data_IF_633498008601
#
_entry.id   IF_633498008601
#
_cell.length_a   1.000
_cell.length_b   1.000
_cell.length_c   1.000
_cell.angle_alpha   90.00
_cell.angle_beta   90.00
_cell.angle_gamma   90.00
#
_symmetry.space_group_name_H-M   'P 1'
#
loop_
_entity.id
_entity.type
_entity.pdbx_description
1 polymer ?
#
# COMPACT_ATOMS: atom_id res chain seq x y z
N UNK A 1 9.84 16.40 5.71
CA UNK A 1 8.85 16.52 3.98
C UNK A 1 7.39 14.99 3.78
N UNK A 2 5.88 15.35 3.98
CA UNK A 2 4.64 14.06 3.20
C UNK A 2 5.27 13.26 2.26
N UNK A 3 5.04 12.09 2.37
CA UNK A 3 5.26 11.09 1.51
C UNK A 3 4.30 10.11 1.18
N UNK A 4 3.72 9.72 0.04
CA UNK A 4 2.75 8.74 -0.49
C UNK A 4 3.57 7.70 -0.30
N UNK A 5 2.45 6.75 -0.04
CA UNK A 5 2.97 5.44 -0.01
C UNK A 5 1.80 5.12 -1.21
N UNK A 6 2.11 4.13 -2.32
CA UNK A 6 0.57 3.63 -3.24
C UNK A 6 1.02 1.63 -3.85
N UNK A 7 0.30 1.28 -2.78
CA UNK A 7 0.18 -0.39 -3.35
C UNK A 7 -0.29 -0.41 -3.93
N UNK A 8 -0.28 -1.61 -5.12
CA UNK A 8 -1.07 -2.33 -5.90
C UNK A 8 -0.99 -3.65 -5.98
N UNK A 9 -1.99 -4.45 -5.59
CA UNK A 9 -1.91 -5.76 -5.16
C UNK A 9 -2.98 -6.88 -6.12
N UNK A 10 -2.24 -8.07 -5.91
CA UNK A 10 -3.19 -9.57 -6.46
C UNK A 10 -3.25 -10.33 -5.39
N UNK A 11 -4.53 -11.54 -4.80
CA UNK A 11 -4.25 -12.43 -4.26
C UNK A 11 -3.80 -13.44 -5.02
N UNK A 12 -2.56 -14.21 -4.49
CA UNK A 12 -2.29 -15.32 -5.42
C UNK A 12 -3.00 -16.37 -5.03
N UNK A 13 -2.92 -17.63 -5.30
CA UNK A 13 -3.47 -18.78 -4.67
C UNK A 13 -3.24 -19.50 -3.12
N UNK A 14 -2.13 -19.36 -2.83
CA UNK A 14 -2.29 -19.13 -1.40
C UNK A 14 -3.15 -18.44 -0.24
N UNK A 15 -3.77 -17.13 -1.26
CA UNK A 15 -4.53 -16.79 -0.66
C UNK A 15 -6.04 -16.96 -1.06
N UNK A 16 -6.24 -17.65 -1.78
CA UNK A 16 -7.84 -18.26 -2.52
C UNK A 16 -7.93 -19.37 -1.79
N UNK A 17 -6.90 -19.90 -1.37
CA UNK A 17 -7.44 -21.68 -0.86
C UNK A 17 -7.54 -21.56 0.89
N UNK A 18 -7.04 -20.43 1.18
CA UNK A 18 -7.80 -20.30 2.46
C UNK A 18 -8.92 -20.77 2.65
N UNK A 19 -9.48 -21.03 3.74
CA UNK A 19 -10.78 -21.56 4.44
C UNK A 19 -11.13 -19.79 5.27
N UNK A 20 -12.59 -19.89 5.35
CA UNK A 20 -12.89 -18.13 5.61
C UNK A 20 -12.34 -17.96 7.06
N UNK A 21 -12.50 -18.66 8.18
CA UNK A 21 -11.43 -18.77 9.39
C UNK A 21 -10.36 -18.21 9.31
N UNK A 22 -9.43 -18.84 9.04
CA UNK A 22 -8.28 -18.58 8.36
C UNK A 22 -7.94 -17.13 7.81
N UNK A 23 -8.92 -16.67 7.01
CA UNK A 23 -8.76 -15.21 6.33
C UNK A 23 -9.09 -14.08 7.53
N UNK A 24 -10.03 -14.61 8.19
CA UNK A 24 -10.71 -13.97 9.47
C UNK A 24 -9.59 -13.51 10.61
N UNK A 25 -9.08 -14.76 10.74
CA UNK A 25 -7.78 -14.43 11.79
C UNK A 25 -6.53 -13.57 11.11
N UNK A 26 -6.58 -13.86 10.09
CA UNK A 26 -5.42 -13.50 9.46
C UNK A 26 -6.01 -11.34 9.12
N UNK A 27 -7.07 -11.30 8.72
CA UNK A 27 -7.55 -9.85 9.17
C UNK A 27 -7.15 -9.70 10.38
N UNK A 28 -7.96 -10.12 11.54
CA UNK A 28 -7.69 -9.63 13.03
C UNK A 28 -6.33 -9.28 13.08
N UNK A 29 -5.23 -10.38 12.86
CA UNK A 29 -3.91 -10.05 12.46
C UNK A 29 -3.58 -8.34 12.04
N UNK A 30 -3.53 -8.49 10.94
CA UNK A 30 -3.38 -7.16 10.16
C UNK A 30 -4.24 -5.98 11.25
N UNK A 31 -5.74 -6.19 11.36
CA UNK A 31 -5.74 -5.16 12.53
C UNK A 31 -5.15 -4.80 13.61
N UNK A 32 -4.79 -6.05 14.53
CA UNK A 32 -3.45 -5.71 15.53
C UNK A 32 -2.07 -4.47 15.10
N UNK A 33 -2.09 -4.92 13.89
CA UNK A 33 -0.79 -4.47 13.13
C UNK A 33 -1.02 -3.26 12.98
N UNK A 34 -2.23 -2.58 12.29
CA UNK A 34 -2.38 -1.14 11.51
C UNK A 34 -2.65 -0.30 13.40
N UNK A 35 -2.88 -0.97 14.31
CA UNK A 35 -3.37 -0.09 15.68
C UNK A 35 -1.93 0.65 16.25
N UNK A 36 -0.52 0.11 15.43
CA UNK A 36 0.28 0.21 16.51
C UNK A 36 0.94 2.01 15.70
N UNK A 37 0.24 2.26 14.57
CA UNK A 37 0.65 3.37 13.65
C UNK A 37 -0.26 4.37 14.04
N UNK A 38 0.27 5.63 14.69
CA UNK A 38 0.01 7.23 14.73
C UNK A 38 -1.09 7.78 13.67
N UNK A 39 -2.46 7.68 13.67
CA UNK A 39 -3.30 7.63 12.42
C UNK A 39 -2.95 9.65 12.24
N UNK A 40 -2.20 10.22 12.72
CA UNK A 40 -1.93 11.62 12.52
C UNK A 40 -0.77 11.60 11.38
N UNK A 41 0.00 10.76 11.96
CA UNK A 41 1.53 10.19 11.11
C UNK A 41 1.32 9.62 9.83
N UNK A 42 0.47 8.61 10.08
CA UNK A 42 0.40 7.53 8.78
C UNK A 42 -1.08 7.48 8.65
N UNK A 43 -1.42 7.94 7.96
CA UNK A 43 -3.26 8.44 7.12
C UNK A 43 -3.78 7.71 6.36
N UNK A 44 -4.29 6.79 5.96
CA UNK A 44 -4.94 5.58 5.10
C UNK A 44 -5.88 7.00 4.41
N UNK A 45 -5.69 7.28 2.96
CA UNK A 45 -6.12 8.11 1.91
C UNK A 45 -7.38 7.17 1.17
N UNK A 46 -7.31 6.38 0.55
CA UNK A 46 -7.98 5.44 -0.01
C UNK A 46 -7.34 4.29 -0.74
N UNK A 47 -8.44 3.03 -0.16
CA UNK A 47 -8.02 2.19 -0.73
C UNK A 47 -9.29 1.27 -1.69
N UNK A 48 -9.35 0.23 -2.41
CA UNK A 48 -10.52 -0.74 -3.14
C UNK A 48 -9.74 -1.42 -4.16
N UNK A 49 -11.17 -1.66 -4.74
CA UNK A 49 -10.80 -2.54 -6.17
C UNK A 49 -10.55 -1.53 -7.42
N UNK A 50 -9.82 -2.53 -7.83
CA UNK A 50 -9.52 -1.34 -9.06
C UNK A 50 -10.41 -1.81 -10.07
N UNK A 51 -10.93 -0.13 -10.88
CA UNK A 51 -11.79 -0.74 -12.23
C UNK A 51 -11.05 -1.23 -13.35
N UNK A 52 -12.09 -2.13 -14.13
CA UNK A 52 -11.54 -2.85 -15.14
C UNK A 52 -11.81 -1.58 -16.39
N UNK A 53 -11.28 -1.58 -17.51
CA UNK A 53 -11.64 -0.91 -18.67
C UNK A 53 -11.15 0.23 -19.01
N UNK A 54 -9.79 0.84 -18.21
CA UNK A 54 -9.14 1.85 -17.88
C UNK A 54 -8.30 2.03 -19.12
N UNK A 55 -7.84 3.26 -20.28
CA UNK A 55 -6.65 3.36 -20.72
C UNK A 55 -5.69 2.87 -20.10
N UNK A 56 -4.58 2.28 -20.63
CA UNK A 56 -3.53 2.21 -20.01
C UNK A 56 -3.52 1.41 -17.93
N UNK A 57 -4.71 1.02 -17.80
CA UNK A 57 -4.53 0.27 -16.67
C UNK A 57 -4.35 -0.42 -15.96
N UNK A 58 -3.50 -0.73 -14.47
CA UNK A 58 -3.34 -1.84 -14.00
C UNK A 58 -3.81 -3.17 -14.17
N UNK A 59 -3.11 -4.01 -14.40
CA UNK A 59 -3.64 -5.74 -14.17
C UNK A 59 -3.99 -6.06 -12.42
N UNK A 60 -3.49 -5.20 -11.58
CA UNK A 60 -3.41 -6.23 -10.10
C UNK A 60 -5.55 -5.69 -9.82
N UNK A 61 -5.43 -6.16 -8.82
CA UNK A 61 -6.85 -6.40 -8.12
C UNK A 61 -7.07 -5.21 -7.45
N UNK A 62 -6.42 -4.62 -6.67
CA UNK A 62 -6.78 -3.87 -5.36
C UNK A 62 -5.19 -2.91 -5.78
N UNK A 63 -5.80 -1.82 -4.76
CA UNK A 63 -5.11 -0.71 -4.61
C UNK A 63 -5.19 -0.46 -2.64
N UNK A 64 -4.29 0.67 -2.44
CA UNK A 64 -3.92 1.02 -1.80
C UNK A 64 -2.91 2.53 -1.47
N UNK A 65 -3.89 3.64 -0.96
CA UNK A 65 -3.08 4.71 -1.07
C UNK A 65 -2.79 4.99 0.60
N UNK A 66 -1.57 5.94 1.13
CA UNK A 66 -1.23 6.36 2.25
C UNK A 66 -0.36 7.52 2.30
N UNK A 67 -0.72 8.19 2.99
CA UNK A 67 -0.06 9.52 3.47
C UNK A 67 0.89 9.53 4.50
N UNK A 68 2.25 9.20 4.39
CA UNK A 68 3.05 9.36 5.84
C UNK A 68 3.97 10.89 6.17
N UNK A 69 3.72 11.23 6.98
CA UNK A 69 4.40 12.70 7.19
C UNK A 69 6.01 12.86 6.96
N UNK A 70 6.28 11.62 6.91
CA UNK A 70 7.97 11.41 6.79
C UNK A 70 8.39 10.21 5.84
N UNK A 71 9.48 10.12 5.16
CA UNK A 71 10.37 9.31 4.53
C UNK A 71 10.03 8.13 5.74
N UNK A 72 10.51 8.37 6.89
CA UNK A 72 10.88 7.17 8.00
C UNK A 72 9.20 6.56 8.78
N UNK A 73 8.12 7.62 8.34
CA UNK A 73 7.00 6.71 8.85
C UNK A 73 6.43 6.05 7.47
N UNK A 74 6.69 6.49 6.22
CA UNK A 74 6.39 5.46 5.05
C UNK A 74 7.74 3.80 5.06
N UNK A 75 8.45 4.07 5.65
CA UNK A 75 9.73 2.83 5.72
C UNK A 75 8.82 2.02 6.99
N UNK A 76 8.39 2.80 7.74
CA UNK A 76 7.93 2.24 8.95
C UNK A 76 6.43 1.22 8.55
N UNK A 77 5.68 1.91 7.99
CA UNK A 77 4.81 1.65 7.25
C UNK A 77 4.68 -0.19 6.52
N UNK A 78 5.85 0.24 5.31
CA UNK A 78 6.16 -0.88 4.14
C UNK A 78 6.63 -2.26 5.68
N UNK A 79 7.50 -1.93 6.44
CA UNK A 79 7.97 -2.86 7.26
C UNK A 79 6.95 -3.71 7.80
N UNK A 80 5.97 -2.55 8.70
CA UNK A 80 4.96 -2.76 9.60
C UNK A 80 4.16 -4.00 8.60
N UNK A 81 3.52 -3.82 7.13
CA UNK A 81 2.77 -4.37 6.51
C UNK A 81 3.23 -5.81 6.06
N UNK A 82 5.08 -5.90 5.97
CA UNK A 82 5.40 -6.86 5.94
C UNK A 82 5.88 -7.58 7.22
N UNK A 83 5.77 -7.30 7.90
CA UNK A 83 5.96 -8.45 9.51
C UNK A 83 4.46 -8.73 9.77
N UNK A 84 3.58 -8.59 8.78
CA UNK A 84 2.38 -8.86 9.26
C UNK A 84 1.95 -10.76 8.21
N UNK A 85 3.43 -10.89 7.37
CA UNK A 85 3.11 -11.70 6.02
C UNK A 85 2.19 -11.12 5.38
N UNK A 86 1.92 -10.45 4.79
CA UNK A 86 1.14 -9.66 3.95
C UNK A 86 1.45 -10.45 2.35
N UNK A 87 3.03 -10.02 2.41
CA UNK A 87 3.74 -10.94 0.51
C UNK A 87 3.32 -12.17 0.19
N UNK A 88 3.07 -12.89 1.74
CA UNK A 88 3.43 -14.71 0.99
C UNK A 88 1.37 -14.81 0.46
N UNK A 89 0.24 -14.06 0.67
CA UNK A 89 -1.07 -14.21 0.52
C UNK A 89 -1.27 -13.08 -0.65
N UNK A 90 -0.91 -11.82 -0.68
CA UNK A 90 -0.88 -11.03 -1.89
C UNK A 90 0.91 -10.93 -2.70
N UNK A 91 0.69 -10.40 -4.06
CA UNK A 91 1.86 -10.14 -4.74
C UNK A 91 1.58 -8.63 -5.26
N UNK A 92 2.70 -7.34 -4.53
CA UNK A 92 2.59 -6.98 -4.36
C UNK A 92 3.14 -5.24 -5.24
N UNK A 93 3.08 -4.28 -5.98
CA UNK A 93 3.87 -3.39 -6.53
C UNK A 93 3.64 -2.49 -5.56
N UNK A 94 4.96 -1.52 -4.91
CA UNK A 94 4.69 -0.41 -4.04
C UNK A 94 5.72 0.70 -5.07
N UNK A 95 4.89 1.90 -4.53
CA UNK A 95 5.49 3.14 -5.38
C UNK A 95 5.41 4.08 -3.48
N UNK A 96 6.95 5.01 -3.47
CA UNK A 96 6.44 5.84 -2.28
C UNK A 96 7.71 6.74 -2.89
N UNK A 97 7.35 7.65 -2.83
CA UNK A 97 7.43 9.34 -3.49
C UNK A 97 7.37 10.65 -2.40
N UNK A 98 8.22 11.13 -1.89
CA UNK A 98 7.82 12.47 -1.50
C UNK A 98 6.53 13.64 -2.09
N UNK A 99 5.82 14.14 -1.55
CA UNK A 99 4.78 14.99 -1.87
C UNK A 99 5.91 16.62 -2.34
N UNK A 100 6.29 16.40 -3.86
CA UNK A 100 7.32 17.25 -3.74
C UNK A 100 6.42 18.83 -4.66
N UNK A 101 5.66 18.15 -5.19
CA UNK A 101 4.52 19.02 -5.57
C UNK A 101 5.10 19.07 -7.64
N UNK A 102 4.08 19.82 -8.33
CA UNK A 102 4.61 20.06 -9.68
C UNK A 102 5.82 20.56 -10.37
N UNK A 103 6.21 21.31 -9.43
CA UNK A 103 7.32 22.42 -10.21
C UNK A 103 8.55 21.29 -10.00
N UNK A 104 9.22 20.79 -8.76
CA UNK A 104 10.26 19.65 -8.68
C UNK A 104 9.88 18.37 -9.61
N UNK A 105 8.45 18.23 -9.50
CA UNK A 105 8.37 17.09 -10.37
C UNK A 105 9.01 17.43 -12.08
N UNK A 106 8.18 18.13 -12.67
CA UNK A 106 8.78 18.64 -14.00
C UNK A 106 10.16 18.89 -13.74
N UNK A 107 10.81 19.06 -13.26
CA UNK A 107 12.24 19.47 -13.24
C UNK A 107 12.96 18.21 -13.14
N UNK A 108 12.63 17.13 -12.61
CA UNK A 108 13.20 15.43 -12.04
C UNK A 108 12.86 15.05 -13.45
N UNK A 109 11.70 15.15 -13.89
CA UNK A 109 11.25 14.68 -15.62
C UNK A 109 12.44 15.30 -16.51
N UNK A 110 12.65 16.58 -16.54
CA UNK A 110 13.18 17.48 -17.28
C UNK A 110 14.90 16.57 -17.38
N UNK A 111 15.18 15.86 -16.17
CA UNK A 111 16.58 15.67 -16.35
C UNK A 111 17.30 14.51 -16.31
N UNK A 112 16.05 13.65 -16.69
CA UNK A 112 16.14 11.97 -17.10
C UNK A 112 16.53 12.05 -18.74
#
# INVERSE_FOLDING_TARGET
MSHTFIELYTATPAWTTLQPEQRNAFFARIGAGMQQFDPVRITLLAMGRIARGVQHGSDEQFYAVWRCASRADADALVAGIAATGWHQYFATINAVGADDGMGQHLADLAAL
#
